data_IF_392649404543
#
_entry.id   IF_392649404543
#
_cell.length_a   1.000
_cell.length_b   1.000
_cell.length_c   1.000
_cell.angle_alpha   90.00
_cell.angle_beta   90.00
_cell.angle_gamma   90.00
#
_symmetry.space_group_name_H-M   'P 1'
#
loop_
_entity.id
_entity.type
_entity.pdbx_description
1 polymer ?
#
# COMPACT_ATOMS: atom_id res chain seq x y z
N UNK A 1 -21.11 -6.67 1.56
CA UNK A 1 -19.82 -6.79 2.32
C UNK A 1 -19.08 -7.22 1.15
N UNK A 2 -19.42 -7.63 -0.03
CA UNK A 2 -18.14 -7.74 -0.89
C UNK A 2 -18.05 -6.32 -1.53
N UNK A 3 -19.27 -5.65 -2.01
CA UNK A 3 -19.23 -4.58 -2.57
C UNK A 3 -18.07 -3.31 -1.81
N UNK A 4 -17.84 -2.99 -0.45
CA UNK A 4 -17.00 -2.34 0.57
C UNK A 4 -15.59 -3.11 -0.20
N UNK A 5 -15.69 -3.92 -0.23
CA UNK A 5 -14.39 -4.67 -0.44
C UNK A 5 -13.63 -3.91 -1.68
N UNK A 6 -14.29 -4.30 -2.54
CA UNK A 6 -14.19 -3.23 -4.32
C UNK A 6 -13.75 -1.99 -3.66
N UNK A 7 -14.91 -1.46 -3.00
CA UNK A 7 -14.71 -0.02 -2.68
C UNK A 7 -13.10 0.57 -1.81
N UNK A 8 -12.91 -0.11 -0.88
CA UNK A 8 -11.84 0.27 -0.15
C UNK A 8 -10.04 -0.45 -1.10
N UNK A 9 -10.44 -1.47 -2.00
CA UNK A 9 -9.04 -1.95 -3.11
C UNK A 9 -8.84 -0.72 -3.93
N UNK A 10 -10.29 -0.41 -4.59
CA UNK A 10 -9.90 1.20 -5.33
C UNK A 10 -9.91 2.21 -5.04
N UNK A 11 -10.03 2.75 -3.95
CA UNK A 11 -9.83 3.87 -2.69
C UNK A 11 -8.07 3.84 -2.97
N UNK A 12 -7.38 2.47 -2.38
CA UNK A 12 -5.97 2.48 -2.13
C UNK A 12 -5.15 2.59 -3.37
N UNK A 13 -6.22 1.93 -4.43
CA UNK A 13 -4.97 1.63 -5.82
C UNK A 13 -5.19 3.48 -6.27
N UNK A 14 -6.45 4.29 -5.73
CA UNK A 14 -6.37 5.63 -6.78
C UNK A 14 -4.99 6.66 -5.42
N UNK A 15 -5.43 6.07 -4.14
CA UNK A 15 -3.87 6.61 -3.21
C UNK A 15 -3.09 6.18 -3.79
N UNK A 16 -2.45 4.71 -3.85
CA UNK A 16 -1.15 4.74 -4.64
C UNK A 16 -0.76 5.22 -5.98
N UNK A 17 -1.70 5.13 -7.18
CA UNK A 17 -1.58 6.36 -8.21
C UNK A 17 -1.26 7.52 -7.74
N UNK A 18 -2.04 8.38 -7.27
CA UNK A 18 -1.61 9.62 -7.03
C UNK A 18 -0.62 10.37 -5.55
N UNK A 19 -0.34 8.57 -4.56
CA UNK A 19 1.17 8.80 -3.54
C UNK A 19 1.86 8.37 -4.43
N UNK A 20 2.66 7.73 -5.29
CA UNK A 20 3.39 7.07 -6.10
C UNK A 20 3.80 7.85 -7.24
N UNK A 21 3.12 8.41 -8.17
CA UNK A 21 2.29 9.37 -9.05
C UNK A 21 2.90 10.86 -8.79
N UNK A 22 2.48 11.38 -7.95
CA UNK A 22 3.55 12.98 -7.08
C UNK A 22 4.89 12.70 -6.78
N UNK A 23 5.52 11.25 -6.21
CA UNK A 23 6.38 11.55 -5.81
C UNK A 23 7.75 11.16 -7.33
N UNK A 24 6.68 10.32 -7.96
CA UNK A 24 7.83 10.09 -9.56
C UNK A 24 7.88 11.67 -9.95
N UNK A 25 6.69 12.37 -9.94
CA UNK A 25 6.18 13.91 -10.57
C UNK A 25 7.54 14.66 -10.22
N UNK A 26 7.50 14.62 -8.84
CA UNK A 26 9.15 15.53 -8.36
C UNK A 26 9.90 15.01 -8.75
N UNK A 27 10.32 13.68 -8.54
CA UNK A 27 11.76 13.08 -9.10
C UNK A 27 11.89 13.40 -10.43
N UNK A 28 11.18 13.09 -11.75
CA UNK A 28 11.47 13.70 -12.88
C UNK A 28 11.40 15.06 -13.12
N UNK A 29 10.91 16.06 -12.55
CA UNK A 29 10.58 17.50 -12.66
C UNK A 29 12.31 18.10 -12.35
N UNK A 30 12.86 17.17 -10.91
CA UNK A 30 14.20 17.68 -10.59
C UNK A 30 13.86 19.13 -9.67
N UNK A 31 12.94 19.11 -9.55
CA UNK A 31 12.34 20.12 -8.06
C UNK A 31 12.88 19.99 -6.93
N UNK A 32 14.12 20.44 -6.58
CA UNK A 32 14.63 20.47 -5.22
C UNK A 32 13.82 21.34 -4.44
N UNK A 33 14.62 21.39 -2.80
CA UNK A 33 14.09 22.16 -1.93
C UNK A 33 14.74 23.93 -2.31
N UNK A 34 14.18 24.89 -2.44
CA UNK A 34 12.85 25.13 -1.59
C UNK A 34 11.78 25.38 -2.85
N UNK A 35 11.86 24.42 -3.66
CA UNK A 35 10.67 24.40 -4.75
C UNK A 35 9.38 24.33 -4.47
N UNK A 36 8.80 24.92 -4.94
CA UNK A 36 6.95 25.20 -4.34
C UNK A 36 6.46 23.44 -5.15
N UNK A 37 6.82 22.70 -6.21
CA UNK A 37 6.28 21.31 -6.52
C UNK A 37 6.95 20.69 -5.29
N UNK A 38 8.32 20.42 -5.23
CA UNK A 38 9.02 19.85 -4.12
C UNK A 38 8.41 20.05 -2.43
N UNK A 39 7.89 20.80 -2.22
CA UNK A 39 7.21 21.33 -0.83
C UNK A 39 6.09 20.89 -0.82
N UNK A 40 5.19 20.87 -1.73
CA UNK A 40 3.54 20.16 -1.69
C UNK A 40 3.76 18.56 -2.20
N UNK A 41 4.22 18.35 -3.15
CA UNK A 41 3.85 16.47 -4.04
C UNK A 41 4.76 16.21 -3.01
N UNK A 42 5.76 16.09 -2.96
CA UNK A 42 6.32 15.56 -1.67
C UNK A 42 6.07 14.88 -0.09
N UNK A 43 5.28 15.66 0.63
CA UNK A 43 4.74 15.58 1.41
C UNK A 43 3.29 14.69 1.17
N UNK A 44 2.40 15.74 0.37
CA UNK A 44 1.04 14.76 -0.20
C UNK A 44 1.43 13.42 -0.33
N UNK A 45 2.76 13.41 -1.30
CA UNK A 45 3.05 11.94 -2.16
C UNK A 45 3.01 10.80 -1.00
N UNK A 46 3.87 11.34 -0.21
CA UNK A 46 4.22 10.36 0.97
C UNK A 46 2.36 9.90 1.93
N UNK A 47 2.41 11.14 2.29
CA UNK A 47 0.86 10.54 3.10
C UNK A 47 -0.36 9.80 2.11
N UNK A 48 -0.24 10.27 1.13
CA UNK A 48 -1.09 9.10 -0.09
C UNK A 48 -0.89 7.86 -0.05
N UNK A 49 1.03 7.55 -0.29
CA UNK A 49 1.26 6.48 -0.22
C UNK A 49 1.09 5.81 0.92
N UNK A 50 1.40 6.16 2.20
CA UNK A 50 0.96 5.44 3.65
C UNK A 50 -0.23 5.08 4.14
N UNK A 51 -1.24 5.97 3.36
CA UNK A 51 -2.64 5.95 3.41
C UNK A 51 -3.11 4.78 2.58
N UNK A 52 -2.80 4.57 1.54
CA UNK A 52 -2.57 3.36 0.45
C UNK A 52 -2.01 2.33 1.41
N UNK A 53 -1.17 1.91 2.08
CA UNK A 53 -0.63 1.10 2.34
C UNK A 53 -0.95 0.39 3.43
N UNK A 54 -1.60 1.30 4.19
CA UNK A 54 -2.02 0.79 5.64
C UNK A 54 -3.93 -0.15 5.24
N UNK A 55 -4.76 0.39 4.04
CA UNK A 55 -5.84 0.24 3.56
C UNK A 55 -5.29 -1.31 2.62
N UNK A 56 -4.40 -1.05 2.24
CA UNK A 56 -4.00 -2.66 1.89
C UNK A 56 -3.64 -3.57 2.86
N UNK A 57 -3.23 -3.37 4.04
CA UNK A 57 -3.21 -4.02 5.01
C UNK A 57 -4.18 -4.71 6.00
N UNK A 58 -5.45 -3.39 5.81
CA UNK A 58 -6.72 -3.70 6.42
C UNK A 58 -7.18 -4.67 5.26
N UNK A 59 -7.27 -4.57 4.01
CA UNK A 59 -8.24 -5.40 2.98
C UNK A 59 -7.05 -6.86 3.04
N UNK A 60 -5.57 -7.01 3.52
CA UNK A 60 -5.04 -8.79 3.41
C UNK A 60 -5.87 -9.35 4.60
N UNK A 61 -5.83 -8.61 5.68
CA UNK A 61 -6.68 -8.79 6.91
C UNK A 61 -7.82 -9.60 6.51
N UNK A 62 -8.68 -8.88 6.28
CA UNK A 62 -10.35 -9.23 5.68
C UNK A 62 -10.06 -10.17 4.81
N UNK A 63 -9.27 -10.36 3.77
CA UNK A 63 -9.13 -10.83 2.99
C UNK A 63 -8.57 -12.64 3.25
N UNK A 64 -7.74 -12.62 4.32
CA UNK A 64 -7.23 -13.93 4.98
C UNK A 64 -8.76 -14.22 5.93
N UNK A 65 -9.32 -13.18 6.90
CA UNK A 65 -10.52 -13.96 7.64
C UNK A 65 -12.23 -14.25 6.93
N UNK A 66 -12.05 -13.63 5.64
CA UNK A 66 -12.97 -14.01 4.55
C UNK A 66 -13.22 -15.56 4.05
N UNK A 67 -11.53 -15.89 3.60
CA UNK A 67 -11.42 -17.07 3.61
C UNK A 67 -11.20 -18.46 4.60
N UNK A 68 -11.12 -17.78 5.57
CA UNK A 68 -10.78 -18.76 6.65
C UNK A 68 -12.52 -18.75 7.23
N UNK A 69 -12.97 -17.83 7.11
CA UNK A 69 -14.84 -18.59 7.28
C UNK A 69 -15.45 -19.11 6.08
N UNK A 70 -14.99 -19.21 4.99
CA UNK A 70 -15.66 -19.73 3.84
C UNK A 70 -15.01 -21.30 4.12
N UNK A 71 -14.34 -21.95 5.26
CA UNK A 71 -13.50 -23.46 5.43
C UNK A 71 -12.13 -23.68 4.83
N UNK A 72 -11.62 -22.80 3.61
CA UNK A 72 -11.12 -22.83 3.17
C UNK A 72 -9.45 -22.38 3.94
N UNK A 73 -9.30 -23.34 5.02
CA UNK A 73 -8.52 -22.96 5.85
C UNK A 73 -6.51 -22.76 5.06
N UNK A 74 -6.54 -24.13 4.48
CA UNK A 74 -4.86 -24.22 3.59
C UNK A 74 -5.23 -22.64 2.86
N UNK A 75 -5.76 -22.29 2.20
CA UNK A 75 -5.84 -21.06 1.65
C UNK A 75 -5.62 -20.12 2.43
N UNK A 76 -6.48 -19.82 3.61
CA UNK A 76 -6.03 -19.06 4.33
C UNK A 76 -5.11 -18.49 4.84
N UNK A 77 -4.66 -19.46 5.34
CA UNK A 77 -3.35 -19.75 5.95
C UNK A 77 -1.75 -19.46 5.19
N UNK A 78 -2.15 -19.67 4.16
CA UNK A 78 -0.91 -19.56 2.41
C UNK A 78 -1.11 -18.35 2.18
N UNK A 79 -2.18 -17.41 2.36
CA UNK A 79 -2.23 -15.82 2.28
C UNK A 79 -2.09 -14.92 3.31
N UNK A 80 -1.65 -15.75 4.65
CA UNK A 80 -1.57 -15.05 5.49
C UNK A 80 0.44 -15.31 5.63
N UNK A 81 0.48 -16.67 5.50
CA UNK A 81 2.05 -16.84 5.51
C UNK A 81 2.71 -15.67 4.51
N UNK A 82 1.70 -15.49 2.86
CA UNK A 82 2.75 -14.75 1.91
C UNK A 82 2.34 -13.60 2.30
N UNK A 83 1.32 -12.84 3.11
CA UNK A 83 1.62 -11.25 3.81
C UNK A 83 2.49 -11.24 4.20
N UNK A 84 2.75 -12.04 5.68
CA UNK A 84 3.98 -11.93 6.85
C UNK A 84 5.19 -11.87 5.51
N UNK A 85 5.57 -12.76 4.69
CA UNK A 85 6.51 -12.99 4.10
C UNK A 85 7.25 -11.36 3.41
N UNK A 86 6.18 -10.83 2.38
CA UNK A 86 6.56 -9.85 1.34
C UNK A 86 7.09 -8.72 3.44
N UNK A 87 6.34 -8.76 4.20
CA UNK A 87 6.51 -7.85 4.74
C UNK A 87 7.75 -7.42 5.66
N UNK A 88 8.06 -8.67 6.03
CA UNK A 88 9.57 -9.45 6.45
C UNK A 88 10.87 -9.43 5.64
N UNK A 89 10.23 -9.26 4.23
CA UNK A 89 11.28 -8.79 3.19
C UNK A 89 11.11 -7.53 2.88
N UNK A 90 10.17 -7.19 3.15
CA UNK A 90 10.28 -5.66 2.74
C UNK A 90 11.36 -5.20 3.87
N UNK A 91 11.23 -5.27 4.94
CA UNK A 91 12.08 -4.50 6.07
C UNK A 91 13.17 -4.84 6.38
N UNK A 92 13.27 -6.65 5.39
CA UNK A 92 15.22 -7.08 6.07
C UNK A 92 15.62 -6.39 4.53
N UNK A 93 15.27 -6.00 3.34
CA UNK A 93 15.82 -5.52 2.22
C UNK A 93 15.81 -4.13 2.53
N UNK A 94 15.34 -2.84 3.32
CA UNK A 94 15.70 -1.96 4.08
C UNK A 94 17.06 -1.97 4.62
N UNK A 95 16.90 -2.97 6.08
CA UNK A 95 18.17 -2.90 6.70
C UNK A 95 19.28 -3.43 6.08
N UNK A 96 18.75 -4.35 5.25
CA UNK A 96 20.37 -4.75 4.65
C UNK A 96 21.09 -4.02 3.17
N UNK A 97 20.45 -2.86 3.09
CA UNK A 97 21.17 -1.79 2.44
C UNK A 97 21.77 -0.72 3.09
#
# INVERSE_FOLDING_TARGET
MEKILNNLGKIAFILTVLGVGSLVAVVLSGATYPDMLFRVLTPVGILCTFAALALYIMQWIRTVYKTYKRGEKTAATIILILGIAVIVFSIFRIYTK
#
